data_IF_944210446925
#
_entry.id   IF_944210446925
#
_cell.length_a   1.000
_cell.length_b   1.000
_cell.length_c   1.000
_cell.angle_alpha   90.00
_cell.angle_beta   90.00
_cell.angle_gamma   90.00
#
_symmetry.space_group_name_H-M   'P 1'
#
loop_
_entity.id
_entity.type
_entity.pdbx_description
1 polymer ?
#
# COMPACT_ATOMS: atom_id res chain seq x y z
N UNK A 1 -1.43 -5.28 4.31
CA UNK A 1 -0.29 -6.50 4.05
C UNK A 1 -1.28 -7.07 4.59
N UNK A 2 -1.94 -7.89 5.72
CA UNK A 2 -2.51 -9.21 6.38
C UNK A 2 -3.72 -8.97 5.30
N UNK A 3 -4.80 -8.18 4.65
CA UNK A 3 -5.43 -8.22 3.66
C UNK A 3 -5.44 -9.02 2.54
N UNK A 4 -4.22 -8.30 1.65
CA UNK A 4 -3.57 -8.82 0.73
C UNK A 4 -3.54 -9.90 0.24
N UNK A 5 -2.44 -10.92 1.52
CA UNK A 5 -2.32 -11.81 1.79
C UNK A 5 -3.48 -12.73 2.16
N UNK A 6 -4.47 -12.40 2.88
CA UNK A 6 -5.72 -13.47 2.70
C UNK A 6 -6.36 -13.73 1.91
N UNK A 7 -6.47 -12.41 1.13
CA UNK A 7 -6.40 -12.79 -0.34
C UNK A 7 -5.83 -13.36 -1.79
N UNK A 8 -4.45 -13.58 -1.17
CA UNK A 8 -4.12 -14.62 -2.14
C UNK A 8 -3.44 -13.84 -3.03
N UNK A 9 -3.86 -12.16 -3.04
CA UNK A 9 -2.91 -11.18 -4.12
C UNK A 9 -1.32 -11.07 -3.71
N UNK A 10 -0.61 -11.06 -2.63
CA UNK A 10 0.48 -11.20 -2.06
C UNK A 10 1.03 -12.54 -1.33
N UNK A 11 2.14 -12.98 -1.32
CA UNK A 11 2.63 -13.55 -0.30
C UNK A 11 4.11 -12.68 1.07
N UNK A 12 3.00 -12.59 1.86
CA UNK A 12 3.76 -12.08 3.09
C UNK A 12 5.13 -12.30 3.23
N UNK A 13 6.25 -11.87 3.60
CA UNK A 13 7.62 -12.12 3.62
C UNK A 13 8.20 -10.99 4.30
N UNK A 14 8.33 -11.52 5.56
CA UNK A 14 9.17 -9.59 6.62
C UNK A 14 11.08 -9.90 5.96
N UNK A 15 11.14 -10.23 4.76
CA UNK A 15 12.59 -9.44 4.21
C UNK A 15 12.08 -8.76 3.25
N UNK A 16 10.84 -8.94 2.90
CA UNK A 16 10.43 -7.89 1.55
C UNK A 16 10.22 -6.42 2.07
N UNK A 17 10.37 -5.70 0.87
CA UNK A 17 10.18 -4.34 0.60
C UNK A 17 8.72 -4.16 -0.29
N UNK A 18 8.60 -2.39 0.66
CA UNK A 18 6.93 -2.13 -0.15
C UNK A 18 7.00 -2.39 -1.81
N UNK A 19 8.19 -1.78 -2.64
CA UNK A 19 8.47 -2.03 -3.61
C UNK A 19 8.40 -3.71 -4.64
N UNK A 20 8.56 -4.55 -4.06
CA UNK A 20 8.53 -6.21 -3.77
C UNK A 20 6.90 -6.53 -3.75
N UNK A 21 6.01 -5.84 -2.84
CA UNK A 21 4.67 -6.16 -2.83
C UNK A 21 4.05 -5.25 -3.62
N UNK A 22 4.64 -4.06 -4.20
CA UNK A 22 3.67 -3.43 -5.48
C UNK A 22 4.18 -4.34 -6.81
N UNK A 23 4.78 -5.09 -6.63
CA UNK A 23 4.91 -5.95 -8.07
C UNK A 23 4.40 -7.08 -8.18
N UNK A 24 4.45 -7.86 -7.00
CA UNK A 24 3.26 -8.80 -6.42
C UNK A 24 1.94 -8.54 -7.08
N UNK A 25 1.16 -7.48 -7.16
CA UNK A 25 0.02 -6.92 -7.28
C UNK A 25 -0.20 -6.46 -9.11
N UNK A 26 0.47 -6.87 -9.95
CA UNK A 26 0.73 -6.50 -11.02
C UNK A 26 -0.57 -7.12 -11.69
N UNK A 27 -1.11 -8.31 -11.15
CA UNK A 27 -2.34 -8.95 -12.37
C UNK A 27 -3.57 -7.96 -11.33
N UNK A 28 -3.61 -6.92 -10.93
CA UNK A 28 -4.72 -6.36 -10.01
C UNK A 28 -4.16 -4.70 -10.10
N UNK A 29 -4.78 -4.36 -11.61
CA UNK A 29 -3.61 -2.88 -11.49
C UNK A 29 -4.08 -1.88 -11.04
N UNK A 30 -5.77 -1.94 -10.28
CA UNK A 30 -6.59 -1.26 -9.56
C UNK A 30 -5.77 -0.95 -8.05
N UNK A 31 -5.08 -2.42 -7.70
CA UNK A 31 -5.28 -2.54 -6.30
C UNK A 31 -3.69 -2.26 -6.27
N UNK A 32 -3.02 -2.69 -7.04
CA UNK A 32 -1.16 -2.04 -7.27
C UNK A 32 -1.46 -0.38 -7.17
N UNK A 33 -2.43 0.06 -8.13
CA UNK A 33 -2.38 1.94 -8.22
C UNK A 33 -2.36 2.41 -6.86
N UNK A 34 -3.66 1.67 -5.96
CA UNK A 34 -3.67 2.40 -4.55
C UNK A 34 -2.47 2.18 -4.05
N UNK A 35 -2.24 0.50 -3.89
CA UNK A 35 -0.95 0.66 -3.00
C UNK A 35 0.36 1.28 -3.33
N UNK A 36 0.69 1.30 -4.58
CA UNK A 36 1.63 2.04 -4.96
C UNK A 36 1.70 3.30 -4.50
N UNK A 37 0.38 4.02 -4.57
CA UNK A 37 0.17 5.86 -3.49
C UNK A 37 0.67 5.70 -1.83
N UNK A 38 -0.18 4.65 -1.37
CA UNK A 38 0.23 4.54 -0.25
C UNK A 38 1.49 4.34 0.07
N UNK A 39 2.36 3.07 -0.49
CA UNK A 39 3.65 3.12 -0.04
C UNK A 39 4.91 4.31 -0.44
N UNK A 40 4.32 5.05 -2.00
CA UNK A 40 5.28 5.98 -1.57
C UNK A 40 4.86 7.23 -0.94
N UNK A 41 3.90 7.53 -0.28
CA UNK A 41 3.21 8.44 0.60
C UNK A 41 3.90 7.96 1.71
N UNK A 42 4.28 7.00 2.35
CA UNK A 42 5.03 6.39 3.39
C UNK A 42 6.33 6.67 3.22
N UNK A 43 7.06 6.14 2.03
CA UNK A 43 8.72 6.14 1.93
C UNK A 43 8.78 7.80 1.38
N UNK A 44 8.36 9.07 1.36
CA UNK A 44 8.54 10.26 1.06
C UNK A 44 8.15 10.59 2.59
N UNK A 45 7.56 10.28 3.47
CA UNK A 45 7.36 10.58 4.92
C UNK A 45 8.79 10.43 5.70
N UNK A 46 8.93 9.38 5.46
CA UNK A 46 10.04 8.14 7.12
C UNK A 46 11.21 8.61 5.92
N UNK A 47 11.71 8.62 4.66
CA UNK A 47 12.63 8.36 4.15
C UNK A 47 13.31 10.23 3.53
N UNK A 48 12.54 10.71 3.46
CA UNK A 48 12.43 12.12 2.82
C UNK A 48 12.32 13.05 4.23
N UNK A 49 12.34 12.28 5.71
CA UNK A 49 12.23 12.76 6.92
C UNK A 49 11.19 14.45 7.24
N UNK A 50 9.96 14.09 6.38
CA UNK A 50 9.08 14.76 6.14
C UNK A 50 8.17 15.07 7.66
N UNK A 51 7.37 15.93 8.15
CA UNK A 51 6.30 15.83 8.71
C UNK A 51 5.37 15.30 8.66
N UNK A 52 4.53 14.34 9.31
CA UNK A 52 3.28 13.66 9.08
C UNK A 52 2.27 14.89 9.72
N UNK A 53 1.36 14.86 8.75
CA UNK A 53 -0.14 16.25 9.14
C UNK A 53 -0.98 15.35 9.30
N UNK A 54 -2.44 15.51 9.63
CA UNK A 54 -3.60 14.55 9.35
C UNK A 54 -4.24 14.45 8.62
N UNK A 55 -3.75 15.07 7.48
CA UNK A 55 -4.55 15.27 5.88
C UNK A 55 -3.71 14.04 5.19
N UNK A 56 -2.33 13.82 5.79
CA UNK A 56 -1.60 12.78 5.53
C UNK A 56 -1.86 11.26 5.79
N UNK A 57 -2.72 11.28 7.21
CA UNK A 57 -3.56 9.86 7.67
C UNK A 57 -4.94 9.63 7.12
N UNK A 58 -5.34 10.52 6.70
CA UNK A 58 -6.77 11.18 5.95
C UNK A 58 -6.27 10.47 4.36
N UNK A 59 -5.20 10.50 4.19
CA UNK A 59 -4.85 10.26 2.24
C UNK A 59 -4.56 8.54 2.49
N UNK A 60 -3.58 8.44 3.29
CA UNK A 60 -3.63 6.64 3.71
C UNK A 60 -5.05 6.33 3.81
N UNK A 61 -5.92 6.57 4.85
CA UNK A 61 -6.99 5.76 4.90
C UNK A 61 -8.05 5.56 3.72
N UNK A 62 -8.18 6.97 2.79
CA UNK A 62 -8.81 7.02 2.03
C UNK A 62 -8.31 5.41 0.78
N UNK A 63 -6.93 5.84 0.93
CA UNK A 63 -6.07 4.36 -0.33
C UNK A 63 -6.31 3.03 0.39
N UNK A 64 -6.16 2.98 1.71
CA UNK A 64 -6.59 1.48 2.38
C UNK A 64 -8.17 1.34 1.94
N UNK A 65 -9.08 2.03 2.14
CA UNK A 65 -10.66 1.76 2.21
C UNK A 65 -10.42 1.48 0.35
N UNK A 66 -10.02 1.95 -0.44
CA UNK A 66 -9.95 1.87 -2.24
C UNK A 66 -9.65 0.40 -1.99
N UNK A 67 -8.61 -0.11 -1.47
CA UNK A 67 -7.71 -1.07 -1.72
C UNK A 67 -8.43 -2.46 -1.34
N UNK A 68 -9.02 -1.81 -0.26
CA UNK A 68 -10.61 -2.92 0.65
C UNK A 68 -11.82 -2.86 0.09
N UNK A 69 -12.04 -2.48 -0.64
CA UNK A 69 -13.26 -2.33 -1.81
C UNK A 69 -12.95 -2.94 -3.19
N UNK A 70 -11.91 -3.12 -3.86
CA UNK A 70 -11.37 -3.77 -4.34
C UNK A 70 -10.97 -5.05 -4.70
N UNK A 71 -10.91 -5.65 -3.34
CA UNK A 71 -10.25 -6.75 -2.79
C UNK A 71 -11.65 -8.05 -2.45
N UNK A 72 -12.97 -6.90 -1.92
CA UNK A 72 -13.97 -7.80 -1.77
C UNK A 72 -14.36 -8.28 -3.02
#
# INVERSE_FOLDING_TARGET
LALLHRANLIRYERTRTNGEYVQQLHERPEVQREFRRLTRLFEMKWYGQRSCQPADYNACREMVEKIRDEVQ
#
